data_IF_297476771078
#
_entry.id   IF_297476771078
#
_cell.length_a   1.000
_cell.length_b   1.000
_cell.length_c   1.000
_cell.angle_alpha   90.00
_cell.angle_beta   90.00
_cell.angle_gamma   90.00
#
_symmetry.space_group_name_H-M   'P 1'
#
loop_
_entity.id
_entity.type
_entity.pdbx_description
1 polymer ?
#
# COMPACT_ATOMS: atom_id res chain seq x y z
N UNK A 1 3.41 -49.52 -42.49
CA UNK A 1 3.67 -51.26 -41.95
C UNK A 1 3.55 -51.38 -40.39
N UNK A 2 1.88 -51.95 -40.61
CA UNK A 2 2.07 -52.64 -38.94
C UNK A 2 3.28 -53.29 -37.73
N UNK A 3 3.18 -53.24 -36.80
CA UNK A 3 3.15 -54.26 -35.53
C UNK A 3 2.47 -53.56 -34.11
N UNK A 4 1.36 -54.08 -34.16
CA UNK A 4 1.02 -54.01 -32.47
C UNK A 4 2.20 -54.07 -31.70
N UNK A 5 1.76 -54.17 -30.05
CA UNK A 5 1.37 -55.19 -29.05
C UNK A 5 0.40 -54.28 -27.51
N UNK A 6 0.07 -54.80 -27.45
CA UNK A 6 -0.82 -55.63 -26.10
C UNK A 6 -1.09 -54.21 -25.11
N UNK A 7 -2.21 -54.25 -25.10
CA UNK A 7 -3.16 -53.74 -23.39
C UNK A 7 -3.17 -54.70 -22.47
N UNK A 8 -3.43 -54.62 -21.36
CA UNK A 8 -3.82 -55.15 -19.94
C UNK A 8 -3.04 -55.27 -18.92
N UNK A 9 -3.67 -55.13 -17.17
CA UNK A 9 -4.93 -55.12 -16.79
C UNK A 9 -4.85 -53.98 -15.75
N UNK A 10 -6.23 -52.79 -15.26
CA UNK A 10 -6.24 -52.27 -14.34
C UNK A 10 -6.79 -53.39 -13.31
N UNK A 11 -6.10 -53.30 -11.95
CA UNK A 11 -6.89 -54.03 -10.27
C UNK A 11 -6.80 -52.49 -9.50
N UNK A 12 -8.02 -51.95 -8.44
CA UNK A 12 -8.08 -50.85 -7.99
C UNK A 12 -7.84 -51.42 -6.44
N UNK A 13 -7.05 -50.58 -6.22
CA UNK A 13 -6.65 -50.85 -4.48
C UNK A 13 -7.89 -49.66 -4.14
N UNK A 14 -8.46 -50.43 -3.17
CA UNK A 14 -9.07 -49.71 -2.02
C UNK A 14 -8.71 -49.41 -1.07
N UNK A 15 -8.63 -48.64 -0.87
CA UNK A 15 -8.04 -48.38 0.78
C UNK A 15 -9.09 -46.69 1.31
N UNK A 16 -9.46 -47.90 2.53
CA UNK A 16 -10.87 -47.04 3.25
C UNK A 16 -10.31 -45.76 3.91
N UNK A 17 -10.99 -44.64 4.27
CA UNK A 17 -10.22 -43.64 5.06
C UNK A 17 -9.99 -44.06 6.56
N UNK A 18 -9.18 -44.21 7.38
CA UNK A 18 -9.25 -44.07 8.60
C UNK A 18 -9.19 -43.01 9.31
N UNK A 19 -10.62 -42.24 10.23
CA UNK A 19 -10.78 -41.35 11.04
C UNK A 19 -10.68 -41.77 12.37
N UNK A 20 -9.28 -40.96 12.75
CA UNK A 20 -9.18 -40.64 14.26
C UNK A 20 -9.36 -38.99 14.76
N UNK A 21 -9.54 -39.30 16.02
CA UNK A 21 -10.03 -37.65 16.25
C UNK A 21 -9.04 -37.42 17.05
N UNK A 22 -8.08 -36.11 16.56
CA UNK A 22 -7.52 -35.20 17.58
C UNK A 22 -8.72 -34.49 18.42
N UNK A 23 -8.18 -34.55 19.72
CA UNK A 23 -8.60 -33.47 20.31
C UNK A 23 -8.75 -32.45 20.48
N UNK A 24 -9.80 -31.92 21.09
CA UNK A 24 -9.79 -30.24 21.62
C UNK A 24 -9.17 -30.00 22.92
N UNK A 25 -8.43 -29.43 23.27
CA UNK A 25 -7.97 -28.54 24.17
C UNK A 25 -9.18 -27.38 24.78
N UNK A 26 -9.94 -27.70 25.60
CA UNK A 26 -11.01 -26.48 26.34
C UNK A 26 -9.96 -25.66 27.51
N UNK A 27 -9.51 -24.74 26.98
CA UNK A 27 -9.41 -23.47 28.04
C UNK A 27 -10.26 -22.78 28.25
N UNK A 28 -10.95 -22.83 29.91
CA UNK A 28 -11.89 -22.77 30.69
C UNK A 28 -11.77 -20.64 30.41
N UNK A 29 -13.00 -20.07 30.00
CA UNK A 29 -13.23 -18.75 30.25
C UNK A 29 -12.75 -17.93 31.89
N UNK A 30 -11.79 -17.37 31.90
CA UNK A 30 -12.00 -16.13 33.10
C UNK A 30 -12.82 -15.29 33.00
N UNK A 31 -14.08 -15.29 34.27
CA UNK A 31 -15.28 -14.27 34.14
C UNK A 31 -13.93 -13.03 35.27
N UNK A 32 -14.69 -11.85 34.51
CA UNK A 32 -13.97 -11.30 35.46
C UNK A 32 -15.38 -9.91 35.28
N UNK A 33 -15.65 -9.67 36.43
CA UNK A 33 -16.71 -8.86 36.90
C UNK A 33 -15.99 -6.99 36.66
N UNK A 34 -17.14 -6.49 36.02
CA UNK A 34 -16.74 -4.92 35.85
C UNK A 34 -17.91 -4.46 35.91
N UNK A 35 -18.31 -4.23 37.26
CA UNK A 35 -19.42 -3.05 36.92
C UNK A 35 -19.70 -1.69 36.47
N UNK A 36 -20.83 -1.34 35.85
CA UNK A 36 -20.85 -0.01 35.08
C UNK A 36 -20.86 0.75 36.36
N UNK A 37 -19.70 2.16 35.92
CA UNK A 37 -19.59 3.27 36.81
C UNK A 37 -20.59 4.32 35.28
N UNK A 38 -21.41 4.82 35.98
CA UNK A 38 -22.35 5.52 35.11
C UNK A 38 -21.62 6.94 35.63
N UNK A 39 -21.20 7.71 34.45
CA UNK A 39 -20.73 9.27 34.72
C UNK A 39 -22.10 10.38 33.66
N UNK A 40 -22.55 10.97 34.98
CA UNK A 40 -23.46 11.94 34.98
C UNK A 40 -22.76 12.79 33.44
N UNK A 41 -23.86 13.30 32.80
CA UNK A 41 -24.08 14.15 31.48
C UNK A 41 -24.20 15.60 32.79
N UNK A 42 -22.71 16.51 32.62
CA UNK A 42 -22.79 18.08 32.82
C UNK A 42 -22.80 18.51 31.80
N UNK A 43 -23.65 19.49 31.53
CA UNK A 43 -23.71 20.50 30.56
C UNK A 43 -22.80 21.58 30.81
N UNK A 44 -22.34 22.05 29.93
CA UNK A 44 -21.71 23.20 29.58
C UNK A 44 -22.20 23.62 28.18
N UNK A 45 -22.38 25.04 28.62
CA UNK A 45 -22.92 25.99 27.80
C UNK A 45 -21.53 26.89 27.75
N UNK A 46 -20.90 27.04 26.02
CA UNK A 46 -20.22 28.17 25.70
C UNK A 46 -21.12 28.64 25.07
N UNK A 47 -21.29 30.39 25.13
CA UNK A 47 -21.24 31.30 24.77
C UNK A 47 -20.34 31.58 23.56
N UNK A 48 -21.38 32.09 21.77
CA UNK A 48 -20.77 32.71 21.19
C UNK A 48 -19.92 34.09 21.34
N UNK A 49 -18.67 33.85 20.45
CA UNK A 49 -18.18 35.46 20.38
C UNK A 49 -17.58 35.08 18.92
N UNK A 50 -18.02 36.66 17.78
CA UNK A 50 -18.34 36.41 16.20
C UNK A 50 -16.63 37.77 16.40
N UNK A 51 -15.44 37.45 16.48
CA UNK A 51 -15.10 38.86 15.47
C UNK A 51 -14.24 38.58 14.62
N UNK A 52 -14.71 38.84 13.14
CA UNK A 52 -13.75 39.32 12.24
C UNK A 52 -12.45 39.69 12.21
N UNK A 53 -11.43 39.31 12.24
CA UNK A 53 -10.35 40.67 11.86
C UNK A 53 -9.56 39.75 10.55
N UNK A 54 -10.10 40.65 9.73
CA UNK A 54 -8.90 41.01 8.29
C UNK A 54 -7.07 41.24 8.50
N UNK A 55 -6.84 40.38 8.29
CA UNK A 55 -5.78 40.71 7.75
C UNK A 55 -5.12 40.38 6.42
N UNK A 56 -4.39 41.02 6.06
CA UNK A 56 -4.00 41.68 4.62
C UNK A 56 -2.76 41.41 4.54
N UNK A 57 -1.85 40.48 3.87
CA UNK A 57 -0.71 40.26 3.60
C UNK A 57 -0.03 40.95 2.35
N UNK A 58 1.12 41.39 2.65
CA UNK A 58 1.76 42.43 1.74
C UNK A 58 2.71 41.81 1.27
N UNK A 59 2.62 41.36 -0.32
CA UNK A 59 3.76 40.59 -1.21
C UNK A 59 5.11 41.63 -1.12
N UNK A 60 6.07 41.10 -0.68
CA UNK A 60 7.58 40.81 -1.13
C UNK A 60 7.78 40.30 -2.15
N UNK A 61 8.29 41.40 -3.21
CA UNK A 61 8.60 40.45 -4.45
C UNK A 61 10.18 40.60 -4.43
N UNK A 62 11.55 38.93 -4.24
CA UNK A 62 12.41 39.30 -4.09
C UNK A 62 13.49 38.72 -5.15
N UNK A 63 12.96 39.34 -6.23
CA UNK A 63 14.55 38.34 -7.46
C UNK A 63 16.06 38.03 -6.60
N UNK A 64 16.19 36.69 -7.19
CA UNK A 64 17.63 36.09 -6.58
C UNK A 64 17.80 35.55 -8.09
N UNK A 65 18.60 36.08 -8.19
CA UNK A 65 19.24 35.06 -9.87
C UNK A 65 19.97 33.90 -8.98
N UNK A 66 19.86 32.96 -10.05
CA UNK A 66 20.30 31.93 -10.25
C UNK A 66 21.34 31.52 -9.45
N UNK A 67 20.65 30.30 -8.95
CA UNK A 67 21.32 28.94 -8.05
C UNK A 67 21.09 27.78 -8.79
N UNK A 68 21.77 27.19 -9.10
CA UNK A 68 21.72 25.70 -9.75
C UNK A 68 20.93 24.71 -8.58
N UNK A 69 19.71 24.59 -8.16
CA UNK A 69 19.59 24.08 -7.05
C UNK A 69 19.98 22.77 -7.05
N UNK A 70 21.01 22.24 -6.96
CA UNK A 70 20.80 20.60 -6.33
C UNK A 70 19.56 20.39 -5.96
N UNK A 71 19.00 19.34 -6.63
CA UNK A 71 17.53 18.99 -6.91
C UNK A 71 17.77 17.91 -5.59
N UNK A 72 17.49 18.68 -4.51
CA UNK A 72 17.24 18.05 -3.11
C UNK A 72 17.13 16.66 -2.88
N UNK A 73 17.33 15.55 -2.40
CA UNK A 73 17.54 14.13 -2.12
C UNK A 73 16.22 14.28 -0.86
N UNK A 74 15.06 14.82 -1.67
CA UNK A 74 14.00 14.83 -1.17
C UNK A 74 12.67 13.66 -1.47
N UNK A 75 12.15 13.23 -0.68
CA UNK A 75 11.18 12.26 -1.07
C UNK A 75 9.46 12.73 -0.63
N UNK A 76 8.73 13.59 -1.60
CA UNK A 76 7.54 14.21 -0.46
C UNK A 76 6.01 12.40 -1.18
N UNK A 77 5.69 12.56 0.16
CA UNK A 77 4.54 11.47 0.01
C UNK A 77 3.45 11.88 0.52
N UNK A 78 2.25 11.45 -0.69
CA UNK A 78 1.01 12.13 -0.13
C UNK A 78 0.59 10.99 -0.12
N UNK A 79 -0.20 10.41 0.89
CA UNK A 79 -1.62 9.23 1.08
C UNK A 79 -2.85 9.82 0.90
N UNK A 80 -3.01 8.88 -0.22
CA UNK A 80 -4.90 9.34 -0.45
C UNK A 80 -5.51 8.59 -0.18
N UNK A 81 -5.08 7.47 0.97
CA UNK A 81 -6.48 6.65 1.74
C UNK A 81 -6.21 5.19 0.77
N UNK A 82 -6.59 4.12 1.55
CA UNK A 82 -6.39 2.90 1.02
C UNK A 82 -5.62 2.40 0.29
N UNK A 83 -4.61 2.15 -0.90
CA UNK A 83 -3.34 1.86 -0.97
C UNK A 83 -2.70 3.22 -2.16
N UNK A 84 -3.62 4.23 -2.04
CA UNK A 84 -3.61 4.86 -3.14
C UNK A 84 -2.20 6.24 -2.65
N UNK A 85 -1.13 6.49 -3.29
CA UNK A 85 -0.10 7.05 -2.89
C UNK A 85 0.29 8.01 -4.17
N UNK A 86 0.39 9.49 -3.81
CA UNK A 86 1.26 10.24 -4.76
C UNK A 86 2.55 10.69 -4.30
N UNK A 87 3.70 10.60 -5.16
CA UNK A 87 5.06 10.63 -4.56
C UNK A 87 5.69 11.95 -5.59
N UNK A 88 6.65 12.64 -4.98
CA UNK A 88 7.94 12.86 -5.70
C UNK A 88 9.00 12.64 -5.37
N UNK A 89 9.49 11.71 -6.35
CA UNK A 89 10.74 11.73 -5.79
C UNK A 89 12.12 12.22 -6.65
N UNK A 90 12.81 12.99 -5.76
CA UNK A 90 13.75 13.76 -6.86
C UNK A 90 13.71 14.11 -8.17
N UNK A 91 12.04 14.81 -7.85
CA UNK A 91 11.57 15.94 -9.07
C UNK A 91 10.50 14.71 -10.01
N UNK A 92 10.40 13.49 -10.10
CA UNK A 92 9.62 12.98 -10.38
C UNK A 92 8.17 12.21 -9.97
N UNK A 93 7.49 12.47 -10.32
CA UNK A 93 6.18 12.77 -9.87
C UNK A 93 5.66 11.48 -10.53
N UNK A 94 4.69 10.07 -9.37
CA UNK A 94 4.23 8.61 -9.80
C UNK A 94 2.93 8.43 -8.34
N UNK A 95 2.00 8.17 -9.23
CA UNK A 95 0.89 7.58 -8.93
C UNK A 95 0.83 6.23 -9.12
N UNK A 96 0.51 6.09 -7.61
CA UNK A 96 0.87 4.82 -7.00
C UNK A 96 -0.76 4.25 -6.75
N UNK A 97 -1.39 3.15 -7.29
CA UNK A 97 -2.18 2.16 -6.99
C UNK A 97 -3.47 3.13 -6.50
N UNK A 98 -4.22 3.98 -7.55
CA UNK A 98 -4.99 4.93 -7.31
C UNK A 98 -6.27 4.68 -6.98
N UNK A 99 -6.94 4.83 -5.99
CA UNK A 99 -8.77 4.65 -6.09
C UNK A 99 -9.01 5.89 -5.57
N UNK A 100 -9.37 6.22 -7.10
CA UNK A 100 -9.79 8.47 -7.02
C UNK A 100 -11.08 8.19 -7.59
N UNK A 101 -11.64 7.03 -8.00
CA UNK A 101 -13.33 7.52 -8.54
C UNK A 101 -13.78 6.51 -8.03
N UNK A 102 -15.27 6.70 -7.57
CA UNK A 102 -16.12 5.69 -7.17
C UNK A 102 -15.19 5.07 -5.54
N UNK A 103 -16.34 4.22 -5.38
CA UNK A 103 -15.75 3.70 -4.17
C UNK A 103 -14.83 2.14 -5.02
N UNK A 104 -14.49 1.47 -3.62
CA UNK A 104 -14.33 0.34 -3.82
C UNK A 104 -15.05 -0.77 -3.79
N UNK A 105 -15.19 -1.67 -4.53
CA UNK A 105 -16.32 -2.76 -4.27
C UNK A 105 -16.14 -3.64 -4.95
N UNK A 106 -14.83 -3.92 -5.23
CA UNK A 106 -14.80 -5.43 -5.76
C UNK A 106 -15.67 -5.86 -7.37
N UNK A 107 -16.52 -4.96 -7.86
CA UNK A 107 -17.51 -5.33 -8.74
C UNK A 107 -18.53 -5.64 -7.97
N UNK A 108 -18.88 -5.88 -6.69
CA UNK A 108 -20.08 -6.56 -5.91
C UNK A 108 -20.26 -5.83 -4.51
N UNK A 109 -21.04 -4.51 -5.02
CA UNK A 109 -21.09 -3.47 -4.15
C UNK A 109 -21.79 -4.05 -3.08
N UNK A 110 -22.83 -4.86 -3.16
CA UNK A 110 -23.37 -5.61 -1.54
C UNK A 110 -22.78 -6.49 -1.09
N UNK A 111 -21.50 -6.82 -1.59
CA UNK A 111 -20.58 -7.35 -0.39
C UNK A 111 -19.86 -6.87 0.24
N UNK A 112 -19.04 -5.64 -0.96
CA UNK A 112 -18.07 -5.10 -0.15
C UNK A 112 -18.23 -3.55 -0.91
N UNK A 113 -18.39 -2.33 -0.18
CA UNK A 113 -18.75 -1.22 -1.05
C UNK A 113 -17.67 -0.32 0.26
N UNK A 114 -16.19 0.62 0.05
CA UNK A 114 -15.49 1.07 1.16
C UNK A 114 -15.78 2.74 0.10
N UNK A 115 -15.74 3.51 0.98
CA UNK A 115 -15.86 4.93 0.61
C UNK A 115 -14.05 5.31 1.09
N UNK A 116 -13.30 6.61 0.81
CA UNK A 116 -12.40 7.12 1.98
C UNK A 116 -13.16 7.98 2.99
N UNK A 117 -12.37 8.43 3.73
CA UNK A 117 -12.83 8.88 4.97
C UNK A 117 -12.73 10.34 4.68
N UNK A 118 -11.84 11.14 4.70
CA UNK A 118 -11.19 12.14 4.14
C UNK A 118 -10.79 13.02 2.98
N UNK A 119 -10.52 12.05 1.70
CA UNK A 119 -10.45 12.40 0.71
C UNK A 119 -11.03 12.62 -0.40
N UNK A 120 -13.05 13.06 0.56
CA UNK A 120 -14.44 12.43 -0.27
C UNK A 120 -14.39 13.48 -2.02
N UNK A 121 -13.98 14.30 -1.88
CA UNK A 121 -13.54 15.35 -3.04
C UNK A 121 -12.31 15.22 -3.52
N UNK A 122 -11.19 14.54 -3.37
CA UNK A 122 -10.31 14.66 -4.00
C UNK A 122 -10.63 13.91 -5.56
N UNK A 123 -10.16 14.17 -6.93
CA UNK A 123 -10.73 13.87 -8.10
C UNK A 123 -9.67 14.22 -8.99
N UNK A 124 -9.67 13.04 -10.09
CA UNK A 124 -8.71 12.77 -11.11
C UNK A 124 -7.69 14.48 -11.64
N UNK A 125 -8.55 15.30 -11.42
CA UNK A 125 -8.39 17.15 -11.69
C UNK A 125 -7.25 16.97 -10.81
N UNK A 126 -7.36 16.86 -9.68
CA UNK A 126 -6.58 17.72 -8.31
C UNK A 126 -5.20 17.30 -8.39
N UNK A 127 -5.22 16.19 -9.41
CA UNK A 127 -3.56 15.47 -9.76
C UNK A 127 -2.92 16.57 -10.40
N UNK A 128 -1.97 16.76 -10.40
CA UNK A 128 -0.54 16.79 -11.17
C UNK A 128 -0.26 16.48 -12.28
N UNK A 129 0.59 17.10 -13.28
CA UNK A 129 1.27 16.56 -14.28
C UNK A 129 1.84 15.30 -13.41
N UNK A 130 1.56 13.70 -13.98
CA UNK A 130 2.40 12.92 -13.70
C UNK A 130 3.07 12.20 -14.63
N UNK A 131 4.71 11.62 -14.21
CA UNK A 131 5.77 11.07 -15.13
C UNK A 131 5.54 9.79 -14.72
N UNK A 132 4.56 9.16 -13.93
CA UNK A 132 4.34 7.56 -14.01
C UNK A 132 3.37 6.92 -13.40
N UNK A 133 2.58 6.34 -13.89
CA UNK A 133 1.69 5.57 -12.67
C UNK A 133 2.24 4.35 -12.37
N UNK A 134 2.34 3.65 -11.19
CA UNK A 134 2.58 2.69 -10.99
C UNK A 134 2.00 1.45 -10.01
N UNK A 135 1.84 0.47 -10.93
CA UNK A 135 0.60 -0.61 -10.28
C UNK A 135 1.22 -1.63 -9.43
N UNK A 136 1.15 -1.91 -8.25
CA UNK A 136 1.55 -3.08 -7.48
C UNK A 136 1.31 -4.07 -7.66
N UNK A 137 -0.32 -4.72 -7.69
CA UNK A 137 -0.91 -5.55 -7.77
C UNK A 137 -2.72 -5.47 -8.35
N UNK A 138 -2.36 -6.82 -9.33
CA UNK A 138 -3.88 -6.62 -10.08
C UNK A 138 -5.17 -6.73 -9.71
N UNK A 139 -5.01 -6.62 -8.14
CA UNK A 139 -6.69 -6.47 -7.42
C UNK A 139 -7.38 -5.09 -7.59
N UNK A 140 -8.29 -4.91 -7.44
CA UNK A 140 -9.62 -3.77 -7.00
C UNK A 140 -8.72 -2.88 -6.08
N UNK A 141 -8.23 -3.05 -5.29
CA UNK A 141 -7.92 -2.60 -3.85
C UNK A 141 -6.17 -1.44 -4.93
N UNK A 142 -5.61 -1.94 -5.68
CA UNK A 142 -4.57 -1.50 -6.50
C UNK A 142 -4.95 -1.30 -7.76
N UNK A 143 -5.25 -1.94 -8.44
CA UNK A 143 -5.49 -1.50 -10.06
C UNK A 143 -6.75 -1.39 -10.18
N UNK A 144 -7.16 -0.45 -9.82
CA UNK A 144 -8.88 0.22 -9.53
C UNK A 144 -9.05 0.92 -10.84
N UNK A 145 -10.01 -0.53 -12.13
CA UNK A 145 -10.66 -0.02 -13.51
C UNK A 145 -11.34 1.69 -13.34
N UNK A 146 -12.10 1.66 -12.27
CA UNK A 146 -13.11 2.97 -12.40
C UNK A 146 -12.30 3.86 -12.35
N UNK A 147 -11.44 4.09 -11.90
CA UNK A 147 -10.09 5.47 -11.76
C UNK A 147 -9.20 5.15 -12.88
N UNK A 148 -8.77 4.00 -13.44
CA UNK A 148 -7.88 3.44 -14.38
C UNK A 148 -8.37 3.79 -15.68
N UNK A 149 -9.47 3.59 -16.38
CA UNK A 149 -10.26 4.49 -17.47
C UNK A 149 -10.25 5.74 -17.46
N UNK A 150 -10.66 6.67 -17.01
CA UNK A 150 -10.98 7.90 -17.06
C UNK A 150 -9.26 8.40 -17.23
N UNK A 151 -8.28 8.22 -16.22
CA UNK A 151 -6.94 8.77 -16.12
C UNK A 151 -6.38 8.19 -17.05
N UNK A 152 -6.69 6.96 -18.08
CA UNK A 152 -5.51 6.60 -19.25
C UNK A 152 -6.60 7.69 -20.71
N UNK A 153 -7.74 8.03 -20.66
CA UNK A 153 -8.32 9.21 -21.48
C UNK A 153 -7.70 10.01 -21.51
N UNK A 154 -7.21 10.33 -20.30
CA UNK A 154 -6.98 11.82 -19.35
C UNK A 154 -5.43 11.98 -20.16
N UNK A 155 -4.61 11.18 -19.93
CA UNK A 155 -3.06 10.91 -19.91
C UNK A 155 -3.10 9.72 -21.32
N UNK A 156 -2.88 9.44 -22.29
CA UNK A 156 -2.76 8.73 -23.31
C UNK A 156 -1.16 8.26 -23.39
N UNK A 157 -0.25 8.97 -22.84
CA UNK A 157 0.81 8.89 -23.14
C UNK A 157 1.82 8.84 -21.54
N UNK A 158 0.82 8.47 -20.75
CA UNK A 158 1.36 8.35 -19.45
C UNK A 158 2.23 6.97 -19.35
N UNK A 159 3.13 6.65 -19.15
CA UNK A 159 4.27 5.49 -18.80
C UNK A 159 3.50 4.83 -17.34
N UNK A 160 3.44 3.52 -17.58
CA UNK A 160 2.93 2.87 -16.26
C UNK A 160 3.90 1.76 -16.12
N UNK A 161 4.09 0.90 -14.99
CA UNK A 161 4.98 0.33 -14.57
C UNK A 161 4.34 -0.45 -13.59
N UNK A 162 4.11 -1.76 -14.28
CA UNK A 162 3.42 -2.36 -13.08
C UNK A 162 3.73 -3.83 -13.18
N UNK A 163 3.02 -4.76 -12.45
CA UNK A 163 3.12 -6.46 -11.86
C UNK A 163 2.94 -7.01 -13.33
N UNK A 164 3.28 -8.16 -13.75
CA UNK A 164 2.79 -8.61 -15.17
C UNK A 164 1.45 -9.07 -15.13
N UNK A 165 0.93 -9.42 -13.59
CA UNK A 165 -0.41 -10.02 -13.13
C UNK A 165 -1.52 -9.21 -13.63
N UNK A 166 -1.27 -7.80 -13.99
CA UNK A 166 -2.19 -6.68 -14.08
C UNK A 166 -2.39 -6.49 -16.03
N UNK A 167 -1.53 -7.18 -16.50
CA UNK A 167 -1.37 -7.18 -18.08
C UNK A 167 -2.67 -7.01 -18.68
N UNK A 168 -3.71 -7.71 -18.45
CA UNK A 168 -4.57 -8.36 -19.00
C UNK A 168 -5.75 -6.90 -18.88
N UNK A 169 -5.83 -6.23 -17.41
CA UNK A 169 -6.50 -4.97 -16.95
C UNK A 169 -5.71 -3.57 -17.95
N UNK A 170 -4.39 -3.71 -17.95
CA UNK A 170 -4.03 -2.63 -18.37
C UNK A 170 -3.74 -2.16 -19.59
N UNK A 171 -3.08 -3.65 -20.56
CA UNK A 171 -3.04 -3.58 -22.28
C UNK A 171 -4.27 -3.13 -22.95
N UNK A 172 -5.54 -3.27 -22.85
CA UNK A 172 -6.71 -2.16 -23.13
C UNK A 172 -6.27 -1.39 -22.95
N UNK A 173 -5.96 -0.30 -21.80
CA UNK A 173 -6.16 1.18 -21.47
C UNK A 173 -4.81 2.19 -21.75
N UNK A 174 -3.65 1.45 -21.57
CA UNK A 174 -2.24 2.14 -21.51
C UNK A 174 -1.64 1.50 -22.75
N UNK A 175 -1.04 2.24 -23.48
CA UNK A 175 0.01 1.77 -24.75
C UNK A 175 1.57 2.05 -24.48
N UNK A 176 1.57 2.52 -23.12
CA UNK A 176 3.32 2.47 -22.95
C UNK A 176 3.53 2.00 -21.35
N UNK A 177 3.07 0.57 -21.06
CA UNK A 177 3.01 -0.27 -20.32
C UNK A 177 4.60 -1.10 -20.00
N UNK A 178 5.22 -0.90 -18.64
CA UNK A 178 6.27 -1.53 -18.48
C UNK A 178 6.08 -3.09 -17.73
N UNK A 179 5.88 -4.05 -17.71
CA UNK A 179 6.00 -5.17 -17.23
C UNK A 179 6.93 -5.72 -16.10
N UNK A 180 7.17 -5.49 -14.69
CA UNK A 180 7.98 -5.94 -14.23
C UNK A 180 8.30 -6.96 -13.22
N UNK A 181 8.50 -8.16 -13.97
CA UNK A 181 9.17 -9.11 -12.86
C UNK A 181 10.04 -9.10 -11.60
N UNK A 182 10.11 -9.90 -10.22
CA UNK A 182 10.54 -9.55 -9.57
C UNK A 182 12.32 -9.67 -9.29
N UNK A 183 13.07 -8.70 -8.85
CA UNK A 183 14.44 -8.71 -9.90
C UNK A 183 14.52 -7.68 -10.31
N UNK A 184 13.76 -7.63 -11.77
CA UNK A 184 13.69 -6.56 -12.74
C UNK A 184 13.76 -4.94 -12.44
N UNK A 185 14.55 -4.28 -13.19
CA UNK A 185 14.18 -2.66 -12.98
C UNK A 185 13.27 -2.41 -14.40
N UNK A 186 13.50 -0.85 -13.81
CA UNK A 186 13.24 0.07 -15.09
C UNK A 186 13.42 1.60 -14.36
N UNK A 187 14.54 2.29 -15.31
CA UNK A 187 14.85 4.32 -14.94
C UNK A 187 13.44 4.67 -15.51
N UNK A 188 13.15 5.73 -14.98
CA UNK A 188 12.23 6.56 -15.27
C UNK A 188 12.99 8.44 -15.20
N UNK A 189 12.50 8.65 -15.96
CA UNK A 189 13.21 10.18 -16.56
C UNK A 189 12.58 11.22 -16.77
N UNK A 190 12.21 11.63 -15.97
CA UNK A 190 10.84 12.85 -15.53
C UNK A 190 11.11 14.00 -17.08
N UNK A 191 10.19 15.06 -17.10
CA UNK A 191 10.31 15.66 -18.42
C UNK A 191 11.47 16.77 -18.02
N UNK A 192 11.23 17.10 -16.89
CA UNK A 192 12.68 18.54 -16.02
C UNK A 192 14.11 17.54 -16.46
N UNK A 193 14.12 16.24 -16.37
CA UNK A 193 15.32 15.80 -16.36
C UNK A 193 16.06 14.85 -15.57
N UNK A 194 15.08 15.10 -14.55
CA UNK A 194 15.26 14.00 -13.06
C UNK A 194 14.96 12.42 -13.49
N UNK A 195 16.04 12.06 -12.60
CA UNK A 195 16.02 10.29 -13.28
C UNK A 195 15.81 9.49 -12.23
N UNK A 196 15.00 8.69 -11.96
CA UNK A 196 15.06 7.92 -10.86
C UNK A 196 14.83 5.94 -11.04
N UNK A 197 15.05 4.92 -10.32
CA UNK A 197 14.84 3.32 -10.53
C UNK A 197 13.85 3.09 -10.00
N UNK A 198 13.09 2.49 -10.42
CA UNK A 198 12.44 1.61 -9.77
C UNK A 198 12.64 0.18 -10.26
N UNK A 199 12.63 -1.10 -8.61
CA UNK A 199 12.87 -2.33 -9.21
C UNK A 199 11.47 -3.14 -8.21
N UNK A 200 11.04 -3.85 -9.20
CA UNK A 200 10.47 -5.11 -8.33
C UNK A 200 11.10 -5.79 -7.27
N UNK A 201 9.68 -6.31 -6.59
CA UNK A 201 10.52 -7.52 -5.63
C UNK A 201 9.29 -8.25 -5.71
N UNK A 202 9.53 -9.45 -4.44
CA UNK A 202 8.70 -10.25 -4.55
C UNK A 202 7.71 -10.35 -3.56
N UNK A 203 6.36 -9.96 -3.92
CA UNK A 203 5.20 -10.06 -2.70
C UNK A 203 4.31 -11.03 -2.60
N UNK A 204 3.19 -11.07 -2.52
CA UNK A 204 2.39 -12.36 -1.63
C UNK A 204 2.10 -12.93 -3.35
N UNK A 205 1.68 -13.86 -3.26
CA UNK A 205 0.92 -15.13 -4.25
C UNK A 205 -0.34 -15.28 -3.29
N UNK A 206 -1.21 -13.79 -4.43
CA UNK A 206 -2.63 -14.41 -3.75
C UNK A 206 -3.91 -15.04 -4.66
N UNK A 207 -3.28 -15.82 -5.62
CA UNK A 207 -3.83 -16.67 -6.76
C UNK A 207 -3.43 -18.17 -6.09
N UNK A 208 -3.83 -18.70 -7.25
CA UNK A 208 -3.54 -20.49 -7.09
C UNK A 208 -1.88 -20.65 -6.85
N UNK A 209 -1.28 -21.58 -6.12
CA UNK A 209 0.31 -21.69 -5.45
C UNK A 209 0.88 -21.78 -6.94
N UNK A 210 0.64 -22.19 -8.28
CA UNK A 210 1.60 -21.24 -9.19
C UNK A 210 1.16 -20.15 -10.33
N UNK A 211 0.48 -19.37 -9.71
CA UNK A 211 0.54 -18.05 -10.34
C UNK A 211 1.66 -16.95 -9.79
N UNK A 212 2.25 -16.35 -10.39
CA UNK A 212 3.28 -15.28 -10.45
C UNK A 212 3.15 -14.65 -9.12
N UNK A 213 3.62 -14.06 -8.32
CA UNK A 213 3.72 -13.24 -6.55
C UNK A 213 3.13 -11.84 -7.63
N UNK A 214 2.60 -11.36 -6.67
CA UNK A 214 2.78 -9.63 -7.03
C UNK A 214 3.45 -9.31 -6.49
N UNK A 215 4.02 -7.46 -6.71
CA UNK A 215 5.06 -6.85 -6.49
C UNK A 215 4.97 -6.16 -5.26
N UNK A 216 6.37 -5.65 -4.57
CA UNK A 216 6.46 -4.56 -3.58
C UNK A 216 7.51 -3.87 -4.85
N UNK A 217 8.17 -2.78 -4.40
CA UNK A 217 9.10 -2.00 -5.33
C UNK A 217 10.35 -1.07 -4.43
N UNK A 218 11.18 -0.71 -4.76
CA UNK A 218 12.12 -0.34 -4.37
C UNK A 218 12.30 1.13 -5.18
N UNK A 219 12.23 2.27 -4.69
CA UNK A 219 12.62 3.16 -5.62
C UNK A 219 13.46 4.10 -5.03
N UNK A 220 14.73 4.13 -6.45
CA UNK A 220 15.72 5.17 -5.75
C UNK A 220 15.94 6.49 -6.65
N UNK A 221 16.38 7.34 -5.62
CA UNK A 221 16.61 8.23 -6.16
C UNK A 221 17.99 9.12 -7.32
N UNK A 222 18.03 9.51 -7.79
CA UNK A 222 19.48 9.82 -8.23
C UNK A 222 20.96 9.47 -7.41
N UNK A 223 21.57 8.10 -7.89
CA UNK A 223 22.80 7.87 -7.30
C UNK A 223 22.66 7.43 -6.15
N UNK A 224 21.46 6.53 -5.64
CA UNK A 224 21.28 5.97 -4.58
C UNK A 224 21.01 6.47 -3.66
N UNK A 225 20.94 7.75 -3.60
CA UNK A 225 20.75 8.74 -2.26
C UNK A 225 20.12 8.41 -1.06
N UNK A 226 18.72 8.40 -1.54
CA UNK A 226 17.91 7.67 -0.71
C UNK A 226 17.17 6.65 -1.31
N UNK A 227 16.90 5.50 -0.75
CA UNK A 227 15.42 4.33 -0.77
C UNK A 227 14.47 4.33 -0.63
N UNK A 228 13.55 3.94 -0.83
CA UNK A 228 11.98 4.19 -0.65
C UNK A 228 11.42 2.67 -0.95
N UNK A 229 11.10 1.72 -0.07
CA UNK A 229 10.67 0.55 0.05
C UNK A 229 9.20 0.33 -0.13
N UNK A 230 8.05 0.02 -1.10
CA UNK A 230 7.29 0.14 -0.51
C UNK A 230 6.37 -1.06 -1.04
N UNK A 231 5.55 -1.77 0.15
CA UNK A 231 5.56 -3.17 0.81
C UNK A 231 3.66 -2.96 1.04
N UNK A 232 2.82 -3.03 -0.40
CA UNK A 232 1.27 -2.73 -0.02
C UNK A 232 0.96 -3.40 1.14
N UNK A 233 1.09 -4.72 1.06
CA UNK A 233 0.38 -6.16 1.89
C UNK A 233 1.24 -6.20 3.32
N UNK A 234 2.91 -5.77 3.70
CA UNK A 234 3.08 -6.09 4.93
C UNK A 234 3.59 -7.92 4.58
N UNK A 235 3.78 -8.34 3.25
CA UNK A 235 4.20 -9.67 3.01
C UNK A 235 4.97 -9.55 1.71
N UNK A 236 6.38 -10.45 2.12
CA UNK A 236 7.87 -10.04 1.63
C UNK A 236 8.22 -11.36 1.22
N UNK A 237 9.12 -11.81 0.20
CA UNK A 237 9.96 -12.83 0.10
C UNK A 237 11.35 -12.07 0.81
N UNK A 238 11.33 -12.55 2.13
CA UNK A 238 13.05 -12.53 2.35
C UNK A 238 14.44 -12.53 1.82
N UNK A 239 14.33 -13.93 1.78
CA UNK A 239 15.50 -13.81 1.16
C UNK A 239 15.89 -13.01 -0.46
N UNK A 240 15.04 -12.34 -1.16
CA UNK A 240 14.89 -11.21 -1.87
C UNK A 240 15.21 -9.98 -1.24
N UNK A 241 15.08 -9.84 -0.20
CA UNK A 241 14.95 -8.33 0.65
C UNK A 241 16.37 -8.51 1.39
N UNK A 242 17.10 -9.66 1.75
CA UNK A 242 18.07 -10.13 2.82
C UNK A 242 19.45 -9.08 2.36
N UNK A 243 20.00 -9.06 1.00
CA UNK A 243 20.94 -7.96 0.26
C UNK A 243 20.32 -6.67 0.22
N UNK A 244 19.30 -5.96 0.45
CA UNK A 244 18.26 -5.32 -0.25
C UNK A 244 18.65 -4.11 1.33
N UNK A 245 19.07 -2.68 0.90
CA UNK A 245 18.69 -1.76 1.95
C UNK A 245 17.42 -0.58 1.61
N UNK A 246 16.75 -0.20 2.37
CA UNK A 246 15.81 0.90 2.27
C UNK A 246 15.86 1.96 3.28
N UNK A 247 15.87 3.37 3.23
CA UNK A 247 15.91 4.22 4.19
C UNK A 247 14.55 4.50 4.69
N UNK A 248 13.35 4.41 3.95
CA UNK A 248 12.10 4.26 3.95
C UNK A 248 11.17 3.25 3.56
N UNK A 249 10.55 2.62 4.50
CA UNK A 249 9.58 1.69 4.51
C UNK A 249 8.25 1.98 4.90
N UNK A 250 7.66 2.12 3.21
CA UNK A 250 6.40 2.53 3.51
C UNK A 250 5.22 1.31 3.54
N UNK A 251 4.63 0.52 4.54
CA UNK A 251 4.28 -0.54 4.57
C UNK A 251 2.95 -0.58 5.41
N UNK A 252 1.56 -1.34 5.67
CA UNK A 252 0.80 -1.38 6.62
C UNK A 252 1.61 -2.06 7.80
N UNK A 253 0.97 -1.47 9.35
CA UNK A 253 1.47 -2.05 10.26
C UNK A 253 0.28 -2.36 11.47
N UNK A 254 -1.02 -2.24 11.03
CA UNK A 254 -1.88 -2.87 11.56
C UNK A 254 -2.49 -4.16 10.32
N UNK A 255 -2.84 -5.51 11.44
CA UNK A 255 -3.40 -6.36 10.55
C UNK A 255 -5.18 -6.23 9.88
N UNK A 256 -5.39 -6.66 8.52
CA UNK A 256 -6.85 -6.60 8.18
C UNK A 256 -6.79 -8.26 8.31
N UNK A 257 -7.90 -9.06 8.79
CA UNK A 257 -8.08 -10.24 9.03
C UNK A 257 -9.67 -10.51 8.41
N UNK A 258 -9.65 -11.72 8.14
CA UNK A 258 -10.89 -12.25 7.99
C UNK A 258 -11.07 -13.33 8.95
N UNK A 259 -11.82 -14.73 8.96
CA UNK A 259 -12.10 -15.33 9.67
C UNK A 259 -11.24 -16.35 9.06
N UNK A 260 -9.82 -16.68 9.78
CA UNK A 260 -9.25 -17.49 9.63
C UNK A 260 -8.02 -17.29 8.07
N UNK A 261 -8.02 -16.10 8.03
CA UNK A 261 -7.36 -15.81 6.61
C UNK A 261 -6.48 -14.05 7.03
N UNK A 262 -5.22 -14.10 6.66
CA UNK A 262 -4.66 -12.86 6.84
C UNK A 262 -4.47 -11.96 5.28
N UNK A 263 -5.52 -10.87 5.15
CA UNK A 263 -5.32 -10.28 4.20
C UNK A 263 -4.39 -9.29 4.27
N UNK A 264 -3.73 -8.75 5.27
CA UNK A 264 -3.20 -7.87 5.22
C UNK A 264 -2.08 -7.90 6.44
N UNK A 265 -1.16 -8.19 6.45
CA UNK A 265 -0.05 -8.57 7.53
C UNK A 265 0.66 -6.70 8.08
N UNK A 266 1.04 -6.99 9.19
CA UNK A 266 1.66 -5.30 9.96
C UNK A 266 1.74 -6.21 11.67
N UNK A 267 2.39 -5.52 12.50
CA UNK A 267 2.79 -5.54 13.44
C UNK A 267 4.34 -5.90 13.59
N UNK A 268 4.48 -7.29 13.86
CA UNK A 268 6.21 -7.53 13.99
C UNK A 268 6.51 -7.86 12.73
N UNK A 269 5.55 -8.10 11.73
CA UNK A 269 5.79 -8.12 10.39
C UNK A 269 6.12 -6.92 10.15
N UNK A 270 6.30 -6.05 10.34
CA UNK A 270 6.61 -5.08 9.88
C UNK A 270 7.67 -4.25 10.83
N UNK A 271 7.99 -4.60 11.49
CA UNK A 271 9.20 -4.58 12.45
C UNK A 271 9.88 -5.54 11.80
N UNK A 272 9.72 -6.50 11.49
CA UNK A 272 10.76 -7.73 10.91
C UNK A 272 11.39 -6.93 9.37
N UNK A 273 10.24 -6.22 8.42
CA UNK A 273 10.34 -5.93 7.46
C UNK A 273 11.68 -4.56 7.52
N UNK A 274 10.99 -3.65 8.42
CA UNK A 274 12.28 -2.38 8.77
C UNK A 274 13.57 -3.09 9.64
N UNK A 275 13.69 -3.97 10.11
CA UNK A 275 15.15 -4.63 10.68
C UNK A 275 15.48 -5.02 9.30
N UNK A 276 15.23 -5.71 8.55
CA UNK A 276 15.54 -6.35 7.30
C UNK A 276 16.09 -5.44 6.04
N UNK A 277 15.60 -4.50 5.86
CA UNK A 277 16.13 -3.44 5.33
C UNK A 277 16.88 -2.53 5.40
N UNK A 278 17.07 -2.25 7.26
CA UNK A 278 17.86 -1.41 7.85
C UNK A 278 17.20 0.18 8.15
N UNK A 279 15.77 0.09 7.78
CA UNK A 279 14.70 1.19 7.78
C UNK A 279 15.43 2.25 9.04
N UNK A 280 15.04 3.65 8.16
CA UNK A 280 15.49 5.05 9.20
C UNK A 280 13.70 5.11 9.54
N UNK A 281 13.04 5.50 8.42
CA UNK A 281 11.86 6.16 8.63
C UNK A 281 10.83 4.87 8.23
N UNK A 282 9.74 4.69 8.92
CA UNK A 282 8.83 3.95 8.44
C UNK A 282 7.40 4.66 8.21
N UNK A 283 7.24 4.67 7.26
CA UNK A 283 5.63 5.51 6.89
C UNK A 283 4.39 4.69 6.90
N UNK A 284 3.65 4.19 8.08
CA UNK A 284 2.86 3.43 8.35
C UNK A 284 1.36 3.98 7.34
N UNK A 285 1.07 3.07 6.53
CA UNK A 285 -0.24 2.77 5.85
C UNK A 285 -1.15 2.30 6.11
N UNK A 286 -2.58 3.10 6.16
CA UNK A 286 -3.94 2.39 6.61
C UNK A 286 -4.55 1.99 5.82
N UNK A 287 -4.09 1.17 5.15
CA UNK A 287 -5.13 1.10 3.64
C UNK A 287 -6.22 0.23 3.94
N UNK A 288 -6.74 -0.39 5.66
CA UNK A 288 -8.11 -0.87 5.49
C UNK A 288 -8.44 0.00 5.95
N UNK A 289 -8.44 1.64 6.62
CA UNK A 289 -8.86 2.62 6.99
C UNK A 289 -10.07 3.46 6.11
N UNK A 290 -11.33 2.92 5.75
CA UNK A 290 -11.90 3.30 4.39
C UNK A 290 -13.37 3.02 5.24
N UNK A 291 -14.23 4.00 5.04
CA UNK A 291 -15.79 3.89 5.50
C UNK A 291 -16.25 2.76 4.70
N UNK A 292 -16.60 1.83 5.15
CA UNK A 292 -16.92 0.05 4.08
C UNK A 292 -18.33 -0.34 5.43
N UNK A 293 -18.88 -1.04 4.21
CA UNK A 293 -20.15 -1.23 3.99
C UNK A 293 -20.00 -2.74 3.44
N UNK A 294 -20.74 -3.79 3.50
CA UNK A 294 -21.49 -4.93 3.22
C UNK A 294 -21.37 -6.13 4.23
N UNK A 295 -21.13 -7.52 3.51
CA UNK A 295 -21.22 -8.63 4.23
C UNK A 295 -19.77 -8.88 5.01
N UNK A 296 -18.41 -8.20 3.53
CA UNK A 296 -17.31 -8.82 4.45
C UNK A 296 -17.04 -7.95 4.86
N UNK A 297 -17.15 -6.66 4.80
CA UNK A 297 -16.61 -6.01 6.38
C UNK A 297 -17.24 -5.95 7.19
N UNK A 298 -18.13 -6.43 7.57
CA UNK A 298 -19.01 -7.18 8.83
C UNK A 298 -18.16 -8.19 9.25
N UNK A 299 -17.57 -9.03 8.93
CA UNK A 299 -16.55 -10.06 9.68
C UNK A 299 -15.12 -9.64 8.93
N UNK A 300 -14.81 -8.78 8.98
CA UNK A 300 -13.58 -7.83 8.66
C UNK A 300 -13.01 -7.73 10.25
N UNK A 301 -11.60 -7.67 10.62
CA UNK A 301 -11.28 -7.58 12.22
C UNK A 301 -10.04 -6.98 11.86
N UNK A 302 -9.77 -6.09 12.69
CA UNK A 302 -8.30 -5.41 12.86
C UNK A 302 -7.53 -6.32 14.19
N UNK A 303 -6.59 -5.84 13.85
CA UNK A 303 -5.58 -6.46 15.34
C UNK A 303 -4.15 -5.23 15.32
N UNK A 304 -4.02 -5.22 15.91
CA UNK A 304 -3.28 -4.25 16.76
C UNK A 304 -3.65 -2.44 16.37
N UNK A 305 -2.25 -1.83 16.69
CA UNK A 305 -2.44 -0.05 16.63
C UNK A 305 -1.16 0.06 16.31
N UNK A 306 -1.13 1.53 15.93
CA UNK A 306 0.39 2.47 15.81
C UNK A 306 0.81 2.32 16.75
N UNK A 307 0.58 2.94 18.10
CA UNK A 307 0.85 2.98 19.21
C UNK A 307 1.70 1.36 19.39
N UNK A 308 0.81 0.47 19.34
CA UNK A 308 1.25 -0.88 19.36
C UNK A 308 2.64 -1.15 18.48
N UNK A 309 2.75 -0.80 17.25
CA UNK A 309 3.60 -1.05 16.64
C UNK A 309 4.88 0.08 16.88
N UNK A 310 4.32 1.28 17.33
CA UNK A 310 5.67 2.07 17.92
C UNK A 310 6.55 1.14 19.30
N UNK A 311 5.73 0.98 19.80
CA UNK A 311 6.44 0.15 20.97
C UNK A 311 7.27 -0.85 20.77
N UNK A 312 6.60 -1.93 19.49
CA UNK A 312 7.77 -2.50 19.45
C UNK A 312 8.75 -2.86 18.11
N UNK A 313 8.80 -1.54 17.72
CA UNK A 313 9.61 -1.40 16.70
C UNK A 313 10.59 -0.45 17.50
N UNK A 314 10.70 0.31 18.73
CA UNK A 314 11.42 0.96 19.46
C UNK A 314 12.57 -0.06 20.24
N UNK A 315 11.89 -1.54 20.54
CA UNK A 315 12.70 -2.24 21.14
C UNK A 315 13.57 -3.18 19.78
N UNK A 316 13.34 -2.87 18.88
CA UNK A 316 14.15 -3.92 18.04
C UNK A 316 15.15 -2.90 16.46
N UNK A 317 14.62 -1.33 16.85
CA UNK A 317 15.10 -0.77 16.04
C UNK A 317 14.77 0.79 16.79
N UNK A 318 15.84 1.19 17.80
CA UNK A 318 15.56 2.24 18.58
C UNK A 318 15.88 3.42 17.73
N UNK A 319 16.67 3.39 16.80
CA UNK A 319 16.93 4.83 15.89
C UNK A 319 15.87 5.23 14.28
N UNK A 320 14.74 3.60 14.65
CA UNK A 320 14.12 4.54 13.22
C UNK A 320 13.16 5.13 13.81
N UNK A 321 12.18 6.11 13.19
CA UNK A 321 11.42 6.86 12.86
C UNK A 321 10.10 6.38 12.62
N UNK A 322 9.00 6.52 13.58
CA UNK A 322 8.08 6.31 12.42
C UNK A 322 7.15 7.55 12.48
N UNK A 323 6.80 7.71 10.65
CA UNK A 323 6.42 9.37 10.19
C UNK A 323 5.48 8.94 9.71
N UNK A 324 4.03 9.53 10.80
CA UNK A 324 2.82 9.26 10.37
C UNK A 324 1.81 10.51 9.45
N UNK A 325 1.91 9.49 7.95
CA UNK A 325 0.98 10.61 7.10
C UNK A 325 -0.46 11.22 7.18
N UNK A 326 -0.75 12.35 6.75
CA UNK A 326 -1.60 12.90 6.77
C UNK A 326 -2.06 12.90 5.62
N UNK A 327 -3.59 12.22 5.69
CA UNK A 327 -4.30 12.24 4.28
C UNK A 327 -4.11 13.21 3.40
N UNK A 328 -3.96 13.39 2.17
CA UNK A 328 -4.04 14.30 1.25
C UNK A 328 -2.83 15.78 1.38
N UNK A 329 -1.81 15.38 2.85
CA UNK A 329 -0.97 16.56 2.99
C UNK A 329 0.58 15.50 2.40
N UNK A 330 1.36 16.42 1.88
CA UNK A 330 2.60 15.80 1.65
C UNK A 330 3.85 15.61 3.02
N UNK A 331 4.15 14.24 3.10
CA UNK A 331 5.07 14.20 4.06
C UNK A 331 6.63 14.28 3.58
N UNK A 332 7.45 14.99 3.85
CA UNK A 332 8.72 15.42 3.21
C UNK A 332 9.37 14.62 3.76
N UNK A 333 10.52 13.85 3.83
CA UNK A 333 12.20 12.89 4.07
C UNK A 333 12.84 13.49 3.18
N UNK A 334 13.75 13.80 3.88
CA UNK A 334 15.55 14.11 3.48
C UNK A 334 16.12 13.39 4.18
N UNK A 335 17.43 13.05 3.52
CA UNK A 335 18.53 13.00 4.07
C UNK A 335 18.69 13.21 5.71
N UNK A 336 19.11 12.37 6.91
CA UNK A 336 19.54 12.44 7.67
C UNK A 336 20.82 13.75 7.67
#
# INVERSE_FOLDING_TARGET
MATQLKSFPFTPFKIRPSLSPFRFFSSAPFVSTHSPIRISSNTLKLSTSRLDRVVSAVVSEENTVGSSSSATDVFKLSYLEGNSWLWDVGGVKILVDPILVGNLDFGIPWLYDAAKKFLKNFQLSDLPELDCLLITQSLDDHCHLKTLKPLSEMRSDLRVIATPNAKPLLDPLFNNVIYLEPGQSSDIEARNGAKIRVQATAGPVLGPPWQRPENGYLVSSPEDRLTLYYEPHCVYNKGSLEKRRADIVITPVIKQLLPKFTLVSGQEDAVQLAKLLHAKYIVPMRNGDLDSKGILASILQTEGTIESFKELLAKELPDAQVLEPTAGAPLEISRP
#
